data_IF_638982733199
#
_entry.id   IF_638982733199
#
_cell.length_a   1.000
_cell.length_b   1.000
_cell.length_c   1.000
_cell.angle_alpha   90.00
_cell.angle_beta   90.00
_cell.angle_gamma   90.00
#
_symmetry.space_group_name_H-M   'P 1'
#
loop_
_entity.id
_entity.type
_entity.pdbx_description
1 polymer ?
#
# COMPACT_ATOMS: atom_id res chain seq x y z
N UNK A 1 24.24 -17.95 -6.52
CA UNK A 1 23.42 -18.00 -5.91
C UNK A 1 22.35 -18.32 -6.01
N UNK A 2 21.54 -19.41 -5.54
CA UNK A 2 19.97 -20.12 -5.77
C UNK A 2 19.39 -19.16 -4.71
N UNK A 3 17.83 -19.49 -4.74
CA UNK A 3 17.02 -18.49 -4.07
C UNK A 3 17.23 -19.35 -2.29
N UNK A 4 17.21 -20.32 -2.71
CA UNK A 4 17.43 -21.26 -1.09
C UNK A 4 18.53 -20.72 -0.38
N UNK A 5 19.81 -20.76 -0.95
CA UNK A 5 20.87 -20.00 -0.78
C UNK A 5 20.92 -18.60 0.15
N UNK A 6 20.55 -17.90 -0.66
CA UNK A 6 19.96 -16.63 -0.34
C UNK A 6 19.12 -16.55 0.88
N UNK A 7 18.21 -17.06 0.84
CA UNK A 7 17.03 -17.37 1.97
C UNK A 7 17.88 -17.73 2.93
N UNK A 8 18.41 -19.06 3.08
CA UNK A 8 19.27 -19.65 4.22
C UNK A 8 20.59 -17.81 4.88
N UNK A 9 21.26 -17.56 3.90
CA UNK A 9 21.91 -16.54 4.02
C UNK A 9 21.14 -15.14 4.78
N UNK A 10 19.95 -14.88 4.29
CA UNK A 10 18.95 -13.75 5.34
C UNK A 10 18.73 -14.19 6.64
N UNK A 11 18.33 -15.36 6.57
CA UNK A 11 17.89 -16.48 7.52
C UNK A 11 18.77 -16.36 8.74
N UNK A 12 20.04 -16.72 8.41
CA UNK A 12 21.46 -16.54 9.31
C UNK A 12 21.92 -14.97 9.55
N UNK A 13 21.90 -13.75 9.00
CA UNK A 13 22.22 -12.52 9.28
C UNK A 13 21.22 -12.16 9.99
N UNK A 14 19.83 -12.12 9.74
CA UNK A 14 18.81 -11.42 10.12
C UNK A 14 18.37 -11.96 11.43
N UNK A 15 17.80 -13.57 11.84
CA UNK A 15 17.14 -14.54 12.38
C UNK A 15 18.27 -15.70 13.23
N UNK A 16 19.51 -15.73 12.70
CA UNK A 16 20.25 -16.81 13.52
C UNK A 16 20.24 -17.92 13.07
N UNK A 17 18.75 -17.62 11.81
CA UNK A 17 18.82 -19.47 11.41
C UNK A 17 17.56 -20.06 11.96
N UNK A 18 16.73 -19.26 12.77
CA UNK A 18 15.68 -19.09 13.39
C UNK A 18 14.11 -19.63 12.69
N UNK A 19 14.16 -18.86 11.78
CA UNK A 19 13.00 -18.58 10.88
C UNK A 19 12.67 -20.24 10.86
N UNK A 20 11.72 -20.72 10.37
CA UNK A 20 10.77 -21.80 10.24
C UNK A 20 11.11 -22.20 9.33
N UNK A 21 11.18 -23.96 9.28
CA UNK A 21 11.49 -24.55 7.62
C UNK A 21 10.41 -24.09 6.81
N UNK A 22 8.98 -24.47 6.78
CA UNK A 22 8.09 -24.04 6.03
C UNK A 22 8.16 -23.00 5.30
N UNK A 23 8.61 -21.55 6.45
CA UNK A 23 8.96 -19.87 5.75
C UNK A 23 10.01 -20.32 4.41
N UNK A 24 10.82 -20.79 5.13
CA UNK A 24 12.22 -20.85 4.23
C UNK A 24 11.56 -21.65 3.13
N UNK A 25 11.03 -22.78 2.89
CA UNK A 25 10.80 -23.41 1.74
C UNK A 25 9.55 -22.33 0.49
N UNK A 26 8.43 -21.80 1.37
CA UNK A 26 7.75 -21.57 0.84
C UNK A 26 8.66 -19.80 -0.13
N UNK A 27 9.48 -19.29 0.80
CA UNK A 27 10.54 -18.51 -0.41
C UNK A 27 11.43 -18.77 -0.78
N UNK A 28 11.51 -20.17 -1.08
CA UNK A 28 12.23 -20.96 -2.05
C UNK A 28 11.86 -20.49 -3.74
N UNK A 29 10.53 -19.89 -3.84
CA UNK A 29 9.61 -19.45 -4.60
C UNK A 29 9.90 -18.48 -5.43
N UNK A 30 10.96 -17.78 -4.91
CA UNK A 30 11.42 -16.34 -5.26
C UNK A 30 11.92 -16.45 -6.63
N UNK A 31 11.21 -15.26 -8.01
CA UNK A 31 11.84 -15.70 -8.93
C UNK A 31 13.42 -14.91 -9.38
N UNK A 32 14.01 -16.01 -9.16
CA UNK A 32 15.19 -15.73 -9.67
C UNK A 32 16.23 -14.51 -10.72
N UNK A 33 15.09 -14.05 -11.34
CA UNK A 33 15.73 -13.33 -13.00
C UNK A 33 15.33 -11.96 -12.30
N UNK A 34 15.27 -11.62 -11.18
CA UNK A 34 14.35 -10.27 -10.66
C UNK A 34 15.44 -9.69 -9.68
N UNK A 35 16.58 -9.33 -9.76
CA UNK A 35 17.38 -8.28 -8.82
C UNK A 35 17.00 -7.48 -7.66
N UNK A 36 15.94 -6.77 -8.15
CA UNK A 36 15.10 -5.61 -7.10
C UNK A 36 14.25 -6.52 -6.49
N UNK A 37 13.79 -7.38 -6.23
CA UNK A 37 13.10 -8.60 -5.25
C UNK A 37 14.08 -8.90 -4.65
N UNK A 38 15.30 -9.21 -5.02
CA UNK A 38 16.24 -9.83 -3.80
C UNK A 38 16.35 -8.94 -3.11
N UNK A 39 16.78 -7.76 -3.78
CA UNK A 39 17.12 -6.24 -3.14
C UNK A 39 16.14 -5.58 -2.21
N UNK A 40 14.69 -5.95 -2.46
CA UNK A 40 13.59 -5.60 -1.80
C UNK A 40 13.66 -6.75 -0.61
N UNK A 41 13.58 -7.47 -0.89
CA UNK A 41 13.37 -8.70 0.50
C UNK A 41 14.72 -8.75 1.37
N UNK A 42 15.97 -8.35 1.13
CA UNK A 42 17.45 -7.76 2.00
C UNK A 42 16.75 -6.74 2.62
N UNK A 43 16.27 -5.95 2.05
CA UNK A 43 16.33 -4.58 3.08
C UNK A 43 14.73 -4.80 4.00
N UNK A 44 13.93 -5.41 3.27
CA UNK A 44 12.67 -5.94 4.18
C UNK A 44 13.00 -7.03 5.36
N UNK A 45 14.30 -7.83 5.49
CA UNK A 45 14.88 -8.36 6.29
C UNK A 45 15.36 -7.70 7.46
N UNK A 46 16.12 -6.65 7.05
CA UNK A 46 16.93 -5.84 7.57
C UNK A 46 16.23 -4.81 8.43
N UNK A 47 14.89 -4.34 7.80
CA UNK A 47 13.70 -3.91 8.51
C UNK A 47 13.25 -4.50 10.06
N UNK A 48 13.02 -5.69 9.38
CA UNK A 48 12.55 -6.53 10.23
C UNK A 48 13.24 -6.68 11.80
N UNK A 49 14.63 -7.23 11.14
CA UNK A 49 15.73 -7.07 12.53
C UNK A 49 16.06 -5.71 13.16
N UNK A 50 15.87 -4.54 12.47
CA UNK A 50 16.27 -3.42 13.33
C UNK A 50 15.12 -2.93 14.27
N UNK A 51 13.38 -3.40 13.83
CA UNK A 51 12.46 -3.86 14.48
C UNK A 51 12.66 -4.34 15.54
N UNK A 52 13.37 -5.20 15.97
CA UNK A 52 13.18 -6.13 16.89
C UNK A 52 12.32 -7.44 16.94
N UNK A 53 12.14 -7.61 15.64
CA UNK A 53 11.13 -8.52 15.28
C UNK A 53 11.18 -10.21 14.98
N UNK A 54 11.02 -11.13 16.44
CA UNK A 54 11.87 -12.43 16.03
C UNK A 54 11.04 -13.15 15.56
N UNK A 55 11.89 -14.40 15.17
CA UNK A 55 11.58 -15.44 13.89
C UNK A 55 10.12 -16.06 13.89
N UNK A 56 10.10 -15.92 15.08
CA UNK A 56 8.29 -16.47 15.49
C UNK A 56 7.80 -15.49 15.08
N UNK A 57 7.79 -14.33 14.76
CA UNK A 57 6.60 -13.70 14.22
C UNK A 57 6.60 -13.14 12.89
N UNK A 58 7.17 -14.06 12.10
CA UNK A 58 7.21 -14.28 10.49
C UNK A 58 6.16 -15.13 10.33
N UNK A 59 5.52 -14.76 9.64
CA UNK A 59 4.23 -15.50 9.44
C UNK A 59 4.53 -16.33 7.93
N UNK A 60 3.67 -17.10 8.04
CA UNK A 60 3.92 -18.62 6.38
C UNK A 60 2.83 -17.29 5.68
N UNK A 61 1.87 -16.78 5.92
CA UNK A 61 1.62 -15.38 4.55
C UNK A 61 2.08 -14.56 4.54
N UNK A 62 3.21 -13.92 5.30
CA UNK A 62 4.05 -13.05 4.98
C UNK A 62 5.09 -13.79 3.70
N UNK A 63 5.30 -15.06 4.31
CA UNK A 63 5.82 -15.68 2.59
C UNK A 63 5.70 -15.78 1.99
N UNK A 64 4.56 -16.08 1.64
CA UNK A 64 3.15 -16.55 0.20
C UNK A 64 3.01 -15.08 -0.12
N UNK A 65 2.64 -14.19 0.24
CA UNK A 65 2.89 -12.61 -0.08
C UNK A 65 4.07 -12.21 -0.58
N UNK A 66 5.16 -12.61 -0.44
CA UNK A 66 6.60 -11.90 -0.48
C UNK A 66 7.13 -13.05 -1.94
N UNK A 67 6.90 -14.20 -1.98
CA UNK A 67 6.86 -15.96 -3.20
C UNK A 67 6.17 -15.20 -4.17
N UNK A 68 4.71 -14.84 -3.63
CA UNK A 68 3.74 -15.23 -4.66
C UNK A 68 3.59 -13.98 -5.66
N UNK A 69 3.64 -12.61 -4.82
CA UNK A 69 2.94 -11.37 -5.10
C UNK A 69 3.96 -10.18 -5.13
N UNK A 70 5.01 -10.44 -4.18
CA UNK A 70 5.94 -8.92 -4.32
C UNK A 70 6.59 -8.81 -6.26
N UNK A 71 7.00 -9.87 -6.76
CA UNK A 71 7.57 -9.60 -8.40
C UNK A 71 6.58 -9.24 -9.16
N UNK A 72 5.28 -9.14 -8.81
CA UNK A 72 4.25 -8.64 -9.63
C UNK A 72 3.86 -7.06 -9.02
N UNK A 73 4.22 -6.60 -8.16
CA UNK A 73 3.85 -5.41 -7.38
C UNK A 73 5.27 -4.39 -7.15
N UNK A 74 6.17 -4.95 -7.69
CA UNK A 74 7.46 -4.12 -7.55
C UNK A 74 7.33 -3.03 -8.86
N UNK A 75 8.28 -2.22 -9.22
CA UNK A 75 7.95 -1.12 -10.26
C UNK A 75 8.57 -1.97 -11.29
N UNK A 76 9.85 -2.86 -10.93
CA UNK A 76 10.44 -3.42 -11.74
C UNK A 76 9.42 -4.42 -13.24
N UNK A 77 8.62 -4.94 -12.37
CA UNK A 77 7.38 -5.48 -13.46
C UNK A 77 6.72 -4.74 -14.28
N UNK A 78 6.72 -3.40 -13.74
CA UNK A 78 6.00 -2.09 -14.88
C UNK A 78 6.57 -1.20 -15.26
N UNK A 79 7.90 -1.73 -16.09
CA UNK A 79 9.40 -0.35 -16.74
C UNK A 79 9.26 0.21 -15.94
N UNK A 80 9.47 0.18 -14.27
CA UNK A 80 10.00 1.03 -13.55
C UNK A 80 8.44 2.05 -12.94
N UNK A 81 7.46 1.65 -13.64
CA UNK A 81 6.45 2.46 -13.12
C UNK A 81 5.26 2.02 -12.24
N UNK A 82 4.65 2.52 -11.35
CA UNK A 82 4.12 2.48 -9.94
C UNK A 82 2.98 1.73 -10.18
N UNK A 83 2.81 1.06 -10.06
CA UNK A 83 1.38 0.14 -9.97
C UNK A 83 0.17 0.82 -9.09
N UNK A 84 -0.67 0.87 -9.64
CA UNK A 84 -1.85 1.45 -9.06
C UNK A 84 -2.84 0.70 -8.17
N UNK A 85 -1.88 0.18 -7.31
CA UNK A 85 -2.72 -0.46 -6.74
C UNK A 85 -3.69 0.48 -5.30
N UNK A 86 -5.04 0.02 -5.36
CA UNK A 86 -5.71 0.67 -4.48
C UNK A 86 -6.72 -0.26 -3.94
N UNK A 87 -7.04 -0.03 -2.64
CA UNK A 87 -8.01 -0.99 -2.15
C UNK A 87 -9.21 -0.73 -0.86
N UNK A 88 -10.16 -0.89 -0.63
CA UNK A 88 -11.54 -0.33 -0.32
C UNK A 88 -10.86 -0.29 1.07
N UNK A 89 -11.27 0.58 1.76
CA UNK A 89 -11.89 1.45 3.50
C UNK A 89 -10.13 1.81 3.64
N UNK A 90 -9.13 1.77 2.99
CA UNK A 90 -7.45 2.12 3.19
C UNK A 90 -7.75 3.23 4.37
N UNK A 91 -8.00 4.30 3.75
CA UNK A 91 -7.97 5.47 4.29
C UNK A 91 -9.22 6.02 5.45
N UNK A 92 -10.21 5.09 5.71
CA UNK A 92 -10.70 5.45 6.81
C UNK A 92 -10.56 5.74 8.25
N UNK A 93 -9.35 5.16 8.78
CA UNK A 93 -8.92 6.47 10.12
C UNK A 93 -8.42 7.25 9.59
N UNK A 94 -7.58 7.47 8.37
CA UNK A 94 -7.27 8.54 8.06
C UNK A 94 -8.16 9.37 8.38
N UNK A 95 -8.99 9.25 7.51
CA UNK A 95 -10.23 10.20 7.18
C UNK A 95 -10.90 10.74 8.75
N UNK A 96 -10.87 10.02 9.05
CA UNK A 96 -11.23 10.05 10.65
C UNK A 96 -10.91 11.11 11.58
N UNK A 97 -8.80 10.83 11.47
CA UNK A 97 -7.77 12.30 11.89
C UNK A 97 -8.48 13.17 11.48
N UNK A 98 -8.21 13.47 9.91
CA UNK A 98 -8.91 14.69 9.17
C UNK A 98 -10.12 15.82 9.86
N UNK A 99 -10.51 14.78 10.05
CA UNK A 99 -12.72 14.88 10.54
C UNK A 99 -12.40 15.45 11.93
N UNK A 100 -11.46 15.23 12.71
CA UNK A 100 -11.71 15.66 13.88
C UNK A 100 -10.19 16.44 14.26
N UNK A 101 -9.68 16.51 13.33
CA UNK A 101 -8.08 17.72 13.74
C UNK A 101 -8.62 19.22 13.47
N UNK A 102 -7.94 19.43 15.33
CA UNK A 102 -8.26 20.42 15.40
C UNK A 102 -7.51 22.15 15.14
N UNK A 103 -6.43 21.40 14.28
CA UNK A 103 -5.37 22.94 13.53
C UNK A 103 -6.68 22.99 12.23
N UNK A 104 -7.65 22.07 11.87
CA UNK A 104 -8.19 22.57 10.28
C UNK A 104 -9.28 23.88 10.54
N UNK A 105 -9.01 24.71 10.22
CA UNK A 105 -9.82 25.59 9.93
C UNK A 105 -11.74 25.58 9.38
N UNK A 106 -12.76 26.09 9.79
CA UNK A 106 -13.88 26.32 10.02
C UNK A 106 -14.56 26.42 8.49
N UNK A 107 -13.20 26.94 7.56
CA UNK A 107 -13.65 27.61 5.90
C UNK A 107 -14.15 26.43 5.18
N UNK A 108 -13.96 26.55 4.18
CA UNK A 108 -14.74 26.14 2.87
C UNK A 108 -13.35 25.07 2.63
N UNK A 109 -13.67 23.67 2.66
CA UNK A 109 -12.23 22.79 3.02
C UNK A 109 -11.77 22.40 1.47
N UNK A 110 -10.81 21.97 1.45
CA UNK A 110 -10.36 21.46 0.28
C UNK A 110 -9.18 20.57 0.34
N UNK A 111 -9.16 19.34 -0.43
CA UNK A 111 -8.21 18.40 0.24
C UNK A 111 -7.46 18.28 -1.29
N UNK A 112 -6.06 18.18 -1.24
CA UNK A 112 -5.51 17.50 -2.78
C UNK A 112 -4.90 15.82 -2.31
N UNK A 113 -5.56 15.22 -2.83
CA UNK A 113 -5.20 13.24 -2.49
C UNK A 113 -4.08 13.05 -3.99
N UNK A 114 -2.82 12.94 -3.35
CA UNK A 114 -1.75 12.44 -4.14
C UNK A 114 -1.71 10.87 -3.97
N UNK A 115 -1.48 10.95 -5.51
CA UNK A 115 -1.27 9.21 -5.84
C UNK A 115 -2.93 8.75 -5.53
N UNK A 116 -3.88 8.84 -6.44
CA UNK A 116 -5.16 8.37 -5.88
C UNK A 116 -5.37 7.31 -6.47
N UNK A 117 -4.70 6.67 -7.75
CA UNK A 117 -4.41 5.81 -8.37
C UNK A 117 -5.78 5.89 -9.80
N UNK A 118 -6.30 4.45 -9.87
CA UNK A 118 -7.48 3.77 -10.66
C UNK A 118 -7.56 2.21 -10.26
N UNK A 119 -8.73 2.31 -10.34
CA UNK A 119 -9.90 2.97 -9.78
C UNK A 119 -9.48 3.88 -9.05
N UNK A 120 -10.13 5.02 -8.37
CA UNK A 120 -9.79 5.89 -7.23
C UNK A 120 -10.36 5.97 -5.69
N UNK A 121 -10.94 4.79 -5.56
CA UNK A 121 -11.34 4.19 -4.51
C UNK A 121 -11.34 4.76 -3.03
N UNK A 122 -10.12 5.03 -2.57
CA UNK A 122 -9.71 5.86 -1.89
C UNK A 122 -10.57 7.56 -1.50
N UNK A 123 -9.96 8.44 -2.62
CA UNK A 123 -10.32 9.18 -2.99
C UNK A 123 -12.11 9.37 -2.88
N UNK A 124 -12.77 8.52 -3.39
CA UNK A 124 -14.76 8.46 -4.02
C UNK A 124 -14.91 8.22 -2.26
N UNK A 125 -14.11 7.21 -1.09
CA UNK A 125 -14.45 7.08 0.17
C UNK A 125 -14.93 8.13 0.77
N UNK A 126 -13.01 8.81 0.75
CA UNK A 126 -13.31 10.60 1.52
C UNK A 126 -14.18 11.68 1.31
N UNK A 127 -14.22 11.39 -0.04
CA UNK A 127 -15.23 12.51 -0.42
C UNK A 127 -16.83 12.20 0.19
N UNK A 128 -17.11 10.73 0.22
CA UNK A 128 -18.46 10.28 0.81
C UNK A 128 -18.50 10.88 2.27
N UNK A 129 -17.08 10.22 2.97
CA UNK A 129 -17.38 10.68 4.42
C UNK A 129 -16.94 12.12 5.20
N UNK A 130 -16.08 12.78 3.85
CA UNK A 130 -15.99 14.15 4.19
C UNK A 130 -16.86 15.30 3.74
N UNK A 131 -18.26 14.48 3.82
CA UNK A 131 -18.93 15.60 2.66
C UNK A 131 -19.05 16.94 2.50
N UNK A 132 -18.70 17.56 3.20
CA UNK A 132 -18.63 19.40 3.42
C UNK A 132 -16.93 19.68 2.69
N UNK A 133 -16.39 18.54 2.07
CA UNK A 133 -15.05 19.29 1.46
C UNK A 133 -15.27 18.84 -0.45
N UNK A 134 -14.26 19.99 -0.81
CA UNK A 134 -14.12 19.74 -2.07
C UNK A 134 -12.88 18.72 -2.44
N UNK A 135 -12.80 17.58 -2.89
CA UNK A 135 -11.39 16.82 -3.26
C UNK A 135 -11.00 16.84 -4.58
N UNK A 136 -9.94 16.66 -5.08
CA UNK A 136 -8.97 17.09 -6.21
C UNK A 136 -7.73 15.57 -5.99
N UNK A 137 -8.26 14.36 -6.70
CA UNK A 137 -7.44 13.32 -6.49
C UNK A 137 -6.28 13.71 -8.26
N UNK A 138 -5.76 13.06 -7.59
CA UNK A 138 -4.37 13.76 -9.13
C UNK A 138 -3.38 12.44 -8.77
N UNK A 139 -2.91 11.89 -10.43
CA UNK A 139 -1.87 10.77 -10.20
C UNK A 139 -1.37 10.91 -11.57
N UNK A 140 -0.11 10.54 -11.99
CA UNK A 140 0.01 10.38 -13.37
C UNK A 140 -0.12 9.61 -14.03
N UNK A 141 -0.77 8.41 -13.75
CA UNK A 141 -1.40 6.97 -14.07
C UNK A 141 -2.71 7.08 -14.68
N UNK A 142 -3.37 7.90 -14.46
CA UNK A 142 -4.89 8.21 -14.72
C UNK A 142 -4.95 7.61 -16.20
N UNK A 143 -6.08 6.96 -16.53
CA UNK A 143 -5.83 6.02 -18.05
C UNK A 143 -6.99 6.90 -18.80
N UNK A 144 -6.36 7.41 -20.46
CA UNK A 144 -7.61 7.48 -21.05
C UNK A 144 -8.52 6.83 -21.64
N UNK A 145 -7.94 5.28 -21.59
CA UNK A 145 -9.20 3.74 -21.83
C UNK A 145 -8.88 3.36 -20.56
N UNK A 146 -9.57 2.50 -20.72
CA UNK A 146 -10.25 1.14 -19.83
C UNK A 146 -10.53 0.14 -20.92
N UNK A 147 -9.91 -1.20 -20.63
CA UNK A 147 -10.26 -2.50 -21.62
C UNK A 147 -10.53 -3.18 -20.94
N UNK A 148 -11.06 -4.04 -21.54
CA UNK A 148 -11.80 -5.43 -20.38
C UNK A 148 -11.60 -6.20 -22.26
N UNK A 149 -11.09 -7.20 -22.14
CA UNK A 149 -11.01 -8.57 -23.19
C UNK A 149 -12.31 -9.39 -22.75
N UNK A 150 -11.99 -10.64 -23.51
CA UNK A 150 -12.87 -11.44 -23.09
C UNK A 150 -13.13 -12.16 -22.76
N UNK A 151 -12.44 -12.52 -21.47
CA UNK A 151 -11.66 -13.29 -20.33
C UNK A 151 -12.35 -11.96 -19.23
N UNK A 152 -12.55 -11.21 -19.12
CA UNK A 152 -12.76 -9.83 -18.34
C UNK A 152 -11.26 -9.06 -17.69
N UNK A 153 -10.21 -9.72 -18.28
CA UNK A 153 -8.91 -9.32 -18.06
C UNK A 153 -9.09 -7.71 -18.30
N UNK A 154 -8.58 -7.05 -17.61
CA UNK A 154 -8.50 -5.38 -17.88
C UNK A 154 -7.10 -4.85 -18.09
N UNK A 155 -7.02 -3.68 -18.53
CA UNK A 155 -5.57 -3.04 -19.31
C UNK A 155 -6.19 -1.60 -19.20
N UNK A 156 -5.18 -0.50 -18.55
CA UNK A 156 -5.27 0.66 -18.61
C UNK A 156 -4.59 1.39 -19.76
N UNK A 157 -4.76 2.31 -20.51
CA UNK A 157 -4.16 2.62 -21.36
C UNK A 157 -4.24 4.17 -21.67
N UNK A 158 -2.65 4.83 -21.58
CA UNK A 158 -2.62 6.40 -21.89
C UNK A 158 -3.17 7.19 -23.00
N UNK A 159 -2.95 8.37 -23.35
CA UNK A 159 -3.38 9.21 -24.68
C UNK A 159 -2.74 8.76 -25.86
N UNK A 160 -2.04 8.20 -25.37
CA UNK A 160 -0.82 7.60 -26.82
C UNK A 160 -0.87 6.29 -26.98
N UNK A 161 -2.02 5.69 -26.58
CA UNK A 161 -2.52 4.39 -26.43
C UNK A 161 -1.41 3.08 -26.16
N UNK A 162 -1.06 3.88 -25.54
CA UNK A 162 -0.16 2.13 -24.73
C UNK A 162 0.14 1.84 -23.60
N UNK A 163 -0.30 0.46 -23.07
CA UNK A 163 -0.51 -0.10 -22.02
C UNK A 163 0.21 0.33 -20.75
N UNK A 164 -0.11 0.35 -20.22
CA UNK A 164 -0.29 1.23 -19.15
C UNK A 164 0.14 0.19 -17.46
N UNK A 165 -0.89 -0.25 -17.49
CA UNK A 165 -0.63 -1.13 -16.55
C UNK A 165 -2.24 -2.71 -17.07
N UNK A 166 -2.02 -3.64 -16.58
CA UNK A 166 -2.83 -4.59 -16.93
C UNK A 166 -3.25 -6.20 -15.52
N UNK A 167 -4.40 -6.46 -15.60
CA UNK A 167 -4.72 -7.08 -14.35
C UNK A 167 -5.63 -8.65 -14.64
N UNK A 168 -5.51 -9.35 -14.47
CA UNK A 168 -6.23 -10.74 -14.72
C UNK A 168 -8.03 -10.60 -13.95
N UNK A 169 -9.05 -10.31 -14.38
CA UNK A 169 -10.32 -10.68 -14.23
C UNK A 169 -10.25 -11.69 -12.42
N UNK A 170 -9.71 -12.78 -12.35
CA UNK A 170 -9.67 -13.44 -11.00
C UNK A 170 -8.13 -13.30 -10.90
N UNK A 171 -7.54 -12.80 -9.89
CA UNK A 171 -5.79 -12.94 -10.13
C UNK A 171 -5.95 -13.96 -8.93
N UNK A 172 -4.47 -14.58 -9.67
CA UNK A 172 -4.02 -16.27 -8.98
C UNK A 172 -2.39 -15.93 -9.80
N UNK A 173 -1.92 -16.99 -9.20
CA UNK A 173 -0.39 -17.14 -9.90
C UNK A 173 -0.47 -17.28 -11.03
N UNK A 174 -1.24 -18.56 -11.47
CA UNK A 174 -1.48 -19.09 -12.74
C UNK A 174 -2.01 -17.80 -13.80
N UNK A 175 -2.97 -16.91 -13.39
CA UNK A 175 -3.68 -16.32 -14.53
C UNK A 175 -2.92 -15.05 -14.31
N UNK A 176 -1.84 -14.59 -13.32
CA UNK A 176 -0.72 -13.49 -13.58
C UNK A 176 0.29 -14.04 -14.49
N UNK A 177 0.78 -15.30 -14.20
CA UNK A 177 1.66 -16.28 -15.13
C UNK A 177 1.79 -16.02 -16.76
N UNK A 178 0.11 -16.29 -16.85
CA UNK A 178 0.13 -16.17 -18.58
C UNK A 178 -0.18 -14.79 -18.74
N UNK A 179 -0.75 -13.76 -18.15
CA UNK A 179 -0.56 -12.47 -18.60
C UNK A 179 1.30 -11.62 -18.60
N UNK A 180 1.89 -11.88 -17.60
CA UNK A 180 3.64 -11.94 -17.48
C UNK A 180 4.40 -12.30 -18.40
N UNK A 181 3.84 -13.72 -18.95
CA UNK A 181 4.89 -14.96 -19.18
C UNK A 181 5.54 -13.89 -20.26
N UNK A 182 4.39 -13.32 -21.57
CA UNK A 182 4.84 -12.46 -22.29
C UNK A 182 4.61 -11.01 -21.90
N UNK A 183 4.85 -10.23 -21.15
CA UNK A 183 4.21 -8.94 -21.09
C UNK A 183 4.27 -8.12 -22.45
N UNK A 184 4.85 -8.48 -23.09
CA UNK A 184 5.33 -7.35 -24.57
C UNK A 184 3.99 -7.86 -25.71
N UNK A 185 3.73 -9.00 -25.37
CA UNK A 185 2.89 -9.46 -26.21
C UNK A 185 1.18 -9.60 -25.40
N UNK A 186 1.42 -8.86 -24.23
CA UNK A 186 -0.06 -9.02 -23.39
C UNK A 186 -0.39 -7.72 -23.62
N UNK A 187 0.92 -6.47 -23.67
CA UNK A 187 0.25 -5.51 -23.86
C UNK A 187 -0.43 -5.05 -25.32
N UNK A 188 0.60 -5.66 -26.35
CA UNK A 188 0.14 -5.34 -27.66
C UNK A 188 -1.21 -6.14 -28.44
N UNK A 189 -1.61 -7.11 -27.11
CA UNK A 189 -3.16 -7.45 -27.47
C UNK A 189 -4.22 -6.51 -27.22
N UNK A 190 -3.67 -5.82 -26.09
CA UNK A 190 -4.77 -5.19 -25.93
C UNK A 190 -4.77 -3.59 -26.46
N UNK A 191 -3.45 -3.18 -26.90
CA UNK A 191 -3.38 -2.09 -28.11
C UNK A 191 -4.36 -2.38 -29.34
N UNK A 192 -3.70 -3.68 -29.43
CA UNK A 192 -4.69 -3.65 -30.78
C UNK A 192 -6.36 -3.83 -30.59
N UNK A 193 -6.70 -4.18 -29.68
CA UNK A 193 -8.15 -4.55 -29.02
C UNK A 193 -8.69 -3.03 -29.02
N UNK A 194 -8.04 -2.38 -28.34
CA UNK A 194 -8.21 -0.99 -28.54
C UNK A 194 -8.82 -0.03 -29.87
N UNK A 195 -8.04 -0.40 -30.68
CA UNK A 195 -8.38 0.01 -31.95
C UNK A 195 -9.38 -0.68 -32.69
N UNK A 196 -9.68 -1.77 -32.45
CA UNK A 196 -10.91 -2.41 -32.35
C UNK A 196 -12.10 -2.16 -31.97
N UNK A 197 -12.12 -1.68 -30.79
CA UNK A 197 -13.22 -1.68 -30.34
C UNK A 197 -13.53 0.42 -30.34
N UNK A 198 -12.58 1.15 -30.82
CA UNK A 198 -12.84 2.33 -30.63
C UNK A 198 -13.36 2.45 -32.41
N UNK A 199 -13.38 1.21 -32.90
CA UNK A 199 -13.95 1.47 -34.13
C UNK A 199 -15.32 1.00 -34.33
N UNK A 200 -15.78 0.10 -33.48
CA UNK A 200 -16.54 -0.53 -33.16
C UNK A 200 -18.05 0.07 -31.84
N UNK A 201 -19.11 0.45 -32.31
CA UNK A 201 -19.67 1.27 -30.95
C UNK A 201 -20.49 0.04 -30.31
N UNK A 202 -19.64 -0.71 -29.63
CA UNK A 202 -19.80 -1.93 -28.52
C UNK A 202 -20.49 -1.20 -27.32
N UNK A 203 -21.69 -1.31 -27.23
CA UNK A 203 -22.05 -0.78 -25.93
C UNK A 203 -22.55 -1.81 -24.72
N UNK A 204 -22.66 -2.84 -24.98
CA UNK A 204 -22.73 -3.80 -24.12
C UNK A 204 -22.10 -5.19 -24.00
N UNK A 205 -21.34 -5.72 -22.62
CA UNK A 205 -20.62 -7.28 -23.40
C UNK A 205 -19.37 -7.21 -23.09
N UNK A 206 -18.06 -8.09 -23.14
CA UNK A 206 -16.84 -8.19 -23.35
C UNK A 206 -16.74 -8.60 -24.63
N UNK A 207 -15.85 -7.75 -25.54
CA UNK A 207 -14.65 -7.17 -24.68
C UNK A 207 -15.26 -5.67 -24.80
N UNK A 208 -14.78 -4.50 -24.09
CA UNK A 208 -15.47 -3.58 -24.12
C UNK A 208 -14.33 -2.11 -23.67
N UNK A 209 -15.14 -1.07 -24.18
CA UNK A 209 -14.15 0.22 -23.58
C UNK A 209 -14.23 1.51 -22.98
N UNK A 210 -13.95 1.66 -22.17
CA UNK A 210 -14.63 2.93 -21.41
C UNK A 210 -13.37 3.94 -22.03
N UNK A 211 -14.20 5.04 -22.46
CA UNK A 211 -13.08 6.31 -22.91
C UNK A 211 -13.19 7.74 -21.90
N UNK A 212 -12.18 8.31 -21.26
CA UNK A 212 -11.97 8.51 -19.73
C UNK A 212 -12.77 8.07 -18.65
N UNK A 213 -12.63 7.31 -18.51
CA UNK A 213 -13.19 5.98 -16.85
C UNK A 213 -13.57 7.26 -15.96
N UNK A 214 -12.01 7.85 -15.78
CA UNK A 214 -12.10 8.96 -14.49
C UNK A 214 -12.99 9.89 -14.44
N UNK A 215 -13.01 9.99 -15.43
CA UNK A 215 -14.96 11.09 -15.77
C UNK A 215 -16.10 10.72 -14.75
N UNK A 216 -16.15 9.68 -15.06
CA UNK A 216 -17.14 8.80 -14.62
C UNK A 216 -17.48 9.33 -12.82
N UNK A 217 -16.38 9.41 -12.46
CA UNK A 217 -16.27 9.51 -10.78
C UNK A 217 -16.26 11.15 -10.66
N UNK A 218 -16.30 11.88 -11.33
CA UNK A 218 -16.75 13.91 -11.03
C UNK A 218 -17.76 13.92 -10.83
N UNK A 219 -17.62 14.80 -9.44
CA UNK A 219 -19.25 15.73 -9.29
C UNK A 219 -18.49 17.17 -8.83
N UNK A 220 -19.12 17.67 -8.63
CA UNK A 220 -19.56 18.93 -8.01
C UNK A 220 -18.04 19.45 -6.54
N UNK A 221 -18.09 18.27 -6.00
CA UNK A 221 -17.08 17.89 -4.81
C UNK A 221 -16.22 17.50 -5.35
N UNK A 222 -16.08 16.36 -6.37
CA UNK A 222 -14.80 15.90 -6.54
C UNK A 222 -14.52 16.05 -7.87
N UNK A 223 -12.82 15.94 -8.12
CA UNK A 223 -12.49 16.36 -9.87
C UNK A 223 -10.77 15.72 -9.82
N UNK A 224 -10.64 15.38 -10.86
CA UNK A 224 -9.31 14.64 -10.75
C UNK A 224 -8.39 15.18 -12.04
N UNK A 225 -7.02 15.35 -11.53
CA UNK A 225 -6.17 15.91 -12.26
C UNK A 225 -5.10 14.14 -12.77
N UNK A 226 -4.54 14.63 -13.94
CA UNK A 226 -3.65 13.73 -14.70
C UNK A 226 -2.27 14.33 -14.42
N UNK A 227 -1.51 13.88 -13.35
CA UNK A 227 0.29 14.68 -13.01
C UNK A 227 0.74 14.49 -11.60
N UNK A 228 1.41 14.32 -11.33
CA UNK A 228 2.23 13.85 -10.17
C UNK A 228 2.39 14.88 -9.47
N UNK A 229 3.59 14.70 -8.17
CA UNK A 229 3.95 15.59 -7.24
C UNK A 229 5.13 16.33 -8.00
N UNK A 230 5.18 18.05 -8.72
CA UNK A 230 5.62 19.10 -8.96
C UNK A 230 4.89 18.86 -10.67
N UNK A 231 4.39 18.23 -11.43
CA UNK A 231 3.86 18.38 -12.40
C UNK A 231 2.74 19.48 -12.14
N UNK A 232 1.94 19.37 -10.92
CA UNK A 232 0.24 19.93 -10.90
C UNK A 232 0.51 21.44 -10.72
N UNK A 233 -0.19 22.26 -11.85
CA UNK A 233 -0.04 23.71 -10.92
C UNK A 233 -1.90 23.71 -10.66
N UNK A 234 -2.14 23.66 -8.75
CA UNK A 234 -3.36 24.27 -8.55
C UNK A 234 -3.41 25.09 -7.47
N UNK A 235 -4.58 25.67 -6.92
CA UNK A 235 -4.31 26.84 -6.56
C UNK A 235 -4.22 25.96 -4.36
N UNK A 236 -4.10 26.27 -4.03
CA UNK A 236 -3.63 26.10 -2.32
C UNK A 236 -4.23 25.53 -1.81
N UNK A 237 -3.98 24.28 -1.05
CA UNK A 237 -4.90 23.64 -0.70
C UNK A 237 -4.87 23.46 1.19
N UNK A 238 -6.45 22.97 2.00
CA UNK A 238 -6.02 22.94 3.48
C UNK A 238 -5.32 21.82 3.76
N UNK A 239 -5.45 21.00 2.81
CA UNK A 239 -5.16 19.68 2.98
C UNK A 239 -4.43 19.16 2.18
N UNK A 240 -3.57 18.13 1.98
CA UNK A 240 -2.59 17.37 1.39
C UNK A 240 -2.41 16.01 1.59
N UNK A 241 -2.98 15.35 1.25
CA UNK A 241 -2.87 13.58 1.61
C UNK A 241 -1.81 13.10 0.50
N UNK A 242 -0.82 12.27 0.81
CA UNK A 242 -0.05 11.79 0.04
C UNK A 242 0.69 9.99 0.59
N UNK A 243 -0.34 8.98 0.41
CA UNK A 243 -0.27 7.57 0.82
C UNK A 243 0.06 6.65 -0.27
N UNK A 244 1.02 5.91 0.01
CA UNK A 244 1.51 4.71 -1.07
C UNK A 244 2.05 5.27 -1.94
N UNK A 245 2.76 6.54 -1.84
CA UNK A 245 3.55 6.97 -2.71
C UNK A 245 5.17 6.96 -2.92
N UNK A 246 5.53 8.12 -2.01
CA UNK A 246 6.74 8.85 -1.72
C UNK A 246 7.92 7.50 -0.86
N UNK A 247 7.78 6.08 -1.06
CA UNK A 247 8.76 5.19 -0.59
C UNK A 247 9.11 4.52 -1.83
N UNK A 248 8.36 4.92 -2.98
CA UNK A 248 9.04 4.59 -4.35
C UNK A 248 10.11 5.16 -4.47
N UNK A 249 10.73 6.03 -3.91
CA UNK A 249 11.31 6.95 -4.43
C UNK A 249 12.29 7.73 -3.09
N UNK A 250 13.81 7.88 -3.68
CA UNK A 250 14.88 8.24 -2.71
C UNK A 250 14.61 9.41 -2.22
N UNK A 251 15.23 9.43 -1.21
CA UNK A 251 15.59 10.49 0.18
C UNK A 251 15.25 12.00 -0.74
N UNK A 252 16.38 12.61 -1.90
CA UNK A 252 16.23 13.28 -2.00
C UNK A 252 15.00 14.18 -3.35
N UNK A 253 14.16 13.24 -3.59
CA UNK A 253 12.62 13.32 -3.79
C UNK A 253 12.10 13.57 -2.89
N UNK A 254 12.27 13.28 -1.92
CA UNK A 254 10.84 13.03 -0.71
C UNK A 254 11.68 14.56 -0.80
N UNK A 255 12.69 14.91 -0.30
CA UNK A 255 13.08 16.67 0.38
C UNK A 255 12.44 17.03 -0.83
N UNK A 256 12.56 17.48 -2.38
CA UNK A 256 12.02 18.11 -2.66
C UNK A 256 10.20 18.14 -3.00
N UNK A 257 9.50 17.04 -2.82
CA UNK A 257 8.02 16.88 -2.89
C UNK A 257 7.91 17.34 -1.56
N UNK A 258 8.91 18.01 -0.15
CA UNK A 258 8.12 18.45 0.61
C UNK A 258 8.21 19.67 0.84
N UNK A 259 9.34 20.20 -0.52
CA UNK A 259 8.95 21.63 -0.73
C UNK A 259 8.08 22.23 -1.49
N UNK A 260 7.83 21.01 -2.38
CA UNK A 260 6.54 21.70 -3.23
C UNK A 260 5.03 21.00 -2.40
N UNK A 261 4.74 20.12 -1.60
CA UNK A 261 3.54 20.14 -0.88
C UNK A 261 3.77 21.96 0.00
N UNK A 262 5.01 22.19 0.06
CA UNK A 262 4.33 23.10 1.51
C UNK A 262 4.28 24.60 0.31
N UNK A 263 4.50 24.31 -0.97
CA UNK A 263 4.08 25.48 -1.98
C UNK A 263 2.13 25.33 -2.23
N UNK A 264 1.74 24.02 -2.08
CA UNK A 264 0.51 23.52 -2.70
C UNK A 264 -0.25 24.45 -1.46
N UNK A 265 0.16 23.97 -0.32
CA UNK A 265 -0.88 24.10 1.24
C UNK A 265 -1.10 25.88 1.62
N UNK A 266 -1.99 25.64 1.94
CA UNK A 266 -2.47 27.15 2.63
C UNK A 266 -1.70 27.27 4.21
N UNK A 267 -1.19 28.96 4.29
CA UNK A 267 -0.27 28.42 5.95
C UNK A 267 -1.74 28.05 6.91
N UNK A 268 -1.14 27.61 7.90
CA UNK A 268 -1.66 26.69 8.58
C UNK A 268 -1.76 25.25 8.22
N UNK A 269 -2.52 24.92 6.89
CA UNK A 269 -2.74 23.86 6.39
C UNK A 269 -1.81 22.73 6.87
N UNK A 270 -2.54 21.20 6.60
CA UNK A 270 -2.11 20.35 6.75
C UNK A 270 -1.36 18.98 5.47
N UNK A 271 0.07 18.51 5.66
CA UNK A 271 0.22 17.29 5.07
C UNK A 271 0.50 16.17 5.69
N UNK A 272 -0.68 15.33 4.99
CA UNK A 272 -0.46 13.98 5.81
C UNK A 272 0.33 12.76 4.75
N UNK A 273 1.56 11.96 5.00
CA UNK A 273 2.14 11.11 3.64
C UNK A 273 3.00 10.03 4.69
N UNK A 274 2.15 9.05 4.06
CA UNK A 274 2.95 7.45 4.28
C UNK A 274 2.37 6.45 3.98
N UNK A 275 2.60 5.46 4.30
CA UNK A 275 2.01 3.72 4.02
C UNK A 275 0.54 3.88 4.78
N UNK A 276 -0.43 2.81 3.92
CA UNK A 276 -1.61 2.36 4.50
C UNK A 276 -1.77 1.16 3.64
N UNK A 277 -2.48 0.33 4.18
CA UNK A 277 -2.99 -1.05 3.42
C UNK A 277 -4.88 -1.18 3.85
N UNK A 278 -5.14 -2.18 3.08
CA UNK A 278 -6.39 -2.97 3.64
C UNK A 278 -7.28 -2.18 5.18
N UNK A 279 -8.38 -1.44 4.95
CA UNK A 279 -9.13 -1.34 6.83
C UNK A 279 -8.08 -0.49 7.55
N UNK A 280 -7.46 0.36 6.69
CA UNK A 280 -6.54 1.35 7.88
C UNK A 280 -5.48 0.36 8.58
N UNK A 281 -5.39 -1.25 8.30
CA UNK A 281 -4.43 -1.73 8.65
C UNK A 281 -2.73 -1.60 8.48
N UNK A 282 -1.87 -1.53 9.38
CA UNK A 282 0.11 -1.35 8.49
C UNK A 282 -0.19 -0.06 8.44
N UNK A 283 -0.93 0.84 8.77
CA UNK A 283 -1.26 2.27 8.68
C UNK A 283 -0.30 3.26 9.36
N UNK A 284 1.01 3.94 8.84
CA UNK A 284 1.76 5.02 9.48
C UNK A 284 1.72 6.36 8.54
N UNK A 285 2.06 7.02 9.30
CA UNK A 285 2.53 8.29 8.78
C UNK A 285 2.73 9.49 9.17
N UNK A 286 3.21 10.98 8.60
CA UNK A 286 4.12 12.03 9.62
C UNK A 286 2.82 13.03 9.26
N UNK A 287 2.56 13.63 10.35
CA UNK A 287 1.93 15.03 10.03
C UNK A 287 2.39 16.26 9.99
N UNK A 288 2.54 17.00 8.97
CA UNK A 288 3.08 18.34 8.87
C UNK A 288 1.80 19.37 8.90
N UNK A 289 2.38 20.53 10.05
CA UNK A 289 1.99 21.80 9.34
C UNK A 289 2.44 22.71 8.61
N UNK A 290 1.71 23.62 7.75
CA UNK A 290 2.67 24.29 7.31
C UNK A 290 2.63 25.84 8.31
N UNK A 291 3.95 26.32 8.32
CA UNK A 291 4.43 27.65 9.66
C UNK A 291 5.21 28.56 8.86
N UNK A 292 5.10 29.45 8.72
CA UNK A 292 5.30 30.68 8.08
C UNK A 292 6.20 30.36 6.75
N UNK A 293 5.31 29.91 5.56
CA UNK A 293 5.71 29.25 5.10
C UNK A 293 6.63 27.88 4.25
N UNK A 294 6.75 27.21 6.07
CA UNK A 294 7.87 26.01 5.57
C UNK A 294 6.99 24.52 6.26
N UNK A 295 7.15 23.37 6.10
CA UNK A 295 6.29 22.50 6.57
C UNK A 295 7.15 21.92 7.80
N UNK A 296 6.65 22.28 9.40
CA UNK A 296 6.93 22.16 10.19
C UNK A 296 6.09 20.65 11.02
N UNK A 297 7.21 19.32 11.22
CA UNK A 297 6.85 18.41 11.46
C UNK A 297 5.82 18.21 13.15
N UNK A 298 4.58 17.73 13.27
CA UNK A 298 4.17 17.85 14.36
C UNK A 298 3.97 16.86 14.80
N UNK A 299 3.60 15.42 13.86
CA UNK A 299 3.14 14.30 14.72
C UNK A 299 3.74 13.07 13.89
N UNK A 300 3.68 11.94 14.23
CA UNK A 300 3.79 11.05 13.71
C UNK A 300 2.98 9.82 14.79
N UNK A 301 2.24 9.15 13.52
CA UNK A 301 1.48 8.38 14.13
C UNK A 301 1.76 6.82 12.63
N UNK A 302 1.07 5.79 14.08
CA UNK A 302 1.28 4.48 13.34
C UNK A 302 0.05 3.33 14.16
N UNK A 303 -0.41 2.30 13.16
CA UNK A 303 -0.97 1.25 14.07
C UNK A 303 -0.85 0.59 14.55
N UNK A 304 -1.39 -0.16 15.67
CA UNK A 304 -0.31 -0.36 16.58
C UNK A 304 -0.51 -2.53 16.29
N UNK A 305 -1.01 -2.54 14.99
CA UNK A 305 -0.69 -3.84 14.74
C UNK A 305 0.72 -3.88 13.67
N UNK A 306 1.84 -2.49 13.38
CA UNK A 306 2.54 -2.50 12.67
C UNK A 306 3.71 -3.15 13.63
N UNK A 307 3.59 -3.83 14.82
CA UNK A 307 4.05 -4.48 15.78
C UNK A 307 4.54 -5.99 15.07
N UNK A 308 3.14 -6.39 14.65
CA UNK A 308 2.84 -7.88 14.39
C UNK A 308 1.74 -8.02 13.43
N UNK A 309 2.48 -7.20 12.04
CA UNK A 309 1.86 -7.12 10.91
C UNK A 309 0.83 -8.66 10.13
N UNK A 310 0.13 -8.41 9.50
CA UNK A 310 -0.44 -9.59 8.89
C UNK A 310 0.28 -9.93 7.32
N UNK A 311 0.61 -8.32 6.58
CA UNK A 311 1.14 -8.28 5.56
C UNK A 311 2.03 -7.73 5.49
N UNK A 312 2.72 -7.24 4.58
CA UNK A 312 4.20 -6.80 4.18
C UNK A 312 4.19 -4.87 3.70
N UNK A 313 2.98 -4.59 4.29
CA UNK A 313 3.17 -2.75 3.89
C UNK A 313 4.25 -2.08 4.98
N UNK A 314 4.33 -3.18 6.36
CA UNK A 314 5.20 -2.03 7.31
C UNK A 314 6.58 -2.46 6.82
N UNK A 315 6.97 -3.40 6.21
CA UNK A 315 8.39 -3.32 5.54
C UNK A 315 8.28 -3.25 4.41
N UNK A 316 7.58 -2.81 3.51
CA UNK A 316 7.62 -2.16 2.57
C UNK A 316 8.87 -1.10 2.03
N UNK A 317 9.80 -1.49 1.61
CA UNK A 317 10.81 -0.34 1.07
C UNK A 317 11.66 -0.56 0.48
N UNK A 318 11.83 0.69 -0.85
CA UNK A 318 12.59 0.21 -2.12
C UNK A 318 14.07 0.82 -1.79
N UNK A 319 14.64 1.69 -0.84
CA UNK A 319 15.31 2.59 -0.62
C UNK A 319 16.15 2.52 0.64
N UNK A 320 17.38 2.38 1.01
CA UNK A 320 18.59 2.33 1.96
C UNK A 320 17.83 2.93 3.12
N UNK A 321 17.60 4.68 2.44
CA UNK A 321 18.08 5.40 3.88
C UNK A 321 16.37 5.87 3.67
N UNK A 322 15.50 5.39 3.25
CA UNK A 322 14.08 5.63 3.78
C UNK A 322 13.79 6.34 5.20
N UNK A 323 13.67 7.58 5.58
CA UNK A 323 13.56 8.00 7.02
C UNK A 323 12.17 7.72 7.87
N UNK A 324 11.19 7.98 6.74
CA UNK A 324 10.21 7.32 7.50
C UNK A 324 9.76 6.14 7.98
N UNK A 325 10.47 4.62 7.25
CA UNK A 325 10.75 3.40 7.80
C UNK A 325 11.59 3.41 9.10
N UNK A 326 12.54 3.96 8.61
CA UNK A 326 13.84 4.10 9.79
C UNK A 326 13.23 4.51 11.04
N UNK A 327 11.96 5.41 10.87
CA UNK A 327 11.41 6.02 12.15
C UNK A 327 10.41 5.29 12.66
N UNK A 328 10.13 4.55 11.77
CA UNK A 328 8.80 3.57 12.08
C UNK A 328 9.63 2.27 12.89
N UNK A 329 10.68 1.83 12.51
CA UNK A 329 11.25 0.79 12.74
C UNK A 329 11.54 1.25 14.21
N UNK A 330 12.03 2.30 14.42
CA UNK A 330 12.71 2.45 15.79
C UNK A 330 11.54 2.40 16.84
N UNK A 331 10.07 3.39 16.48
CA UNK A 331 9.27 3.06 17.34
C UNK A 331 8.61 1.77 17.81
N UNK A 332 8.33 1.14 16.76
CA UNK A 332 8.35 -0.70 16.85
C UNK A 332 9.10 -0.91 17.67
N UNK A 333 10.68 -0.45 17.83
CA UNK A 333 11.68 -1.19 18.20
C UNK A 333 11.15 -0.73 20.09
N UNK A 334 11.40 0.59 20.23
CA UNK A 334 10.96 0.78 21.39
C UNK A 334 9.64 -0.01 21.99
N UNK A 335 8.65 0.10 21.37
CA UNK A 335 7.75 -0.72 22.02
C UNK A 335 7.99 -2.30 22.21
N UNK A 336 8.62 -2.95 21.53
CA UNK A 336 8.66 -4.35 21.57
C UNK A 336 10.06 -4.62 22.62
N UNK A 337 10.58 -3.94 23.16
CA UNK A 337 11.82 -3.57 24.32
C UNK A 337 11.48 -3.71 25.73
N UNK A 338 9.82 -3.22 25.80
CA UNK A 338 8.56 -3.17 26.87
C UNK A 338 8.21 -4.72 26.56
N UNK A 339 8.95 -5.61 27.96
CA UNK A 339 8.81 -6.46 27.83
C UNK A 339 6.64 -6.82 28.40
N UNK A 340 6.41 -6.27 29.69
CA UNK A 340 5.22 -5.86 30.02
C UNK A 340 4.08 -5.97 29.05
N UNK A 341 4.42 -5.11 28.47
CA UNK A 341 3.65 -4.81 27.07
C UNK A 341 3.41 -6.10 26.07
N UNK A 342 4.50 -6.05 25.55
CA UNK A 342 4.76 -7.56 24.68
C UNK A 342 4.20 -8.77 25.36
N UNK A 343 4.41 -9.29 26.50
CA UNK A 343 3.61 -9.94 26.73
C UNK A 343 2.41 -10.16 26.95
N UNK A 344 1.51 -8.57 27.77
CA UNK A 344 0.06 -8.78 27.90
C UNK A 344 -0.36 -8.69 25.48
N UNK A 345 0.04 -8.10 25.00
CA UNK A 345 -0.13 -7.81 23.58
C UNK A 345 -0.04 -9.66 23.06
N UNK A 346 0.81 -10.18 23.18
CA UNK A 346 0.76 -11.66 22.59
C UNK A 346 -0.06 -12.61 22.92
N UNK A 347 -0.56 -12.33 23.96
CA UNK A 347 -1.71 -12.94 25.32
C UNK A 347 -3.04 -12.65 24.37
N UNK A 348 -2.99 -11.27 24.15
CA UNK A 348 -4.46 -10.98 23.53
C UNK A 348 -4.34 -11.22 21.84
N UNK A 349 -3.08 -11.09 21.26
CA UNK A 349 -3.16 -11.13 19.88
C UNK A 349 -3.16 -12.63 19.57
N UNK A 350 -2.32 -13.41 19.88
CA UNK A 350 -2.51 -14.78 19.69
C UNK A 350 -3.99 -15.08 20.13
N UNK A 351 -4.94 -14.91 21.00
CA UNK A 351 -5.85 -15.22 21.45
C UNK A 351 -7.07 -14.95 20.33
N UNK A 352 -6.73 -13.91 19.73
CA UNK A 352 -7.43 -13.40 18.33
C UNK A 352 -7.26 -14.22 17.61
N UNK A 353 -6.16 -14.52 17.13
CA UNK A 353 -5.46 -15.13 15.49
C UNK A 353 -5.89 -16.67 16.15
N UNK A 354 -5.96 -17.11 16.88
CA UNK A 354 -6.72 -18.66 17.31
C UNK A 354 -8.56 -18.74 17.01
N UNK A 355 -9.02 -17.43 17.48
CA UNK A 355 -10.49 -17.18 17.59
C UNK A 355 -10.33 -16.78 16.00
N UNK A 356 -10.08 -16.36 15.26
CA UNK A 356 -10.55 -16.13 13.73
C UNK A 356 -9.85 -16.78 13.16
N UNK A 357 -9.03 -17.83 13.12
CA UNK A 357 -8.37 -18.74 12.37
C UNK A 357 -7.45 -18.01 11.63
N UNK A 358 -6.90 -17.29 12.25
CA UNK A 358 -6.17 -16.31 10.90
C UNK A 358 -4.55 -15.97 11.46
N UNK A 359 -3.52 -17.29 10.82
CA UNK A 359 -2.18 -17.46 11.06
C UNK A 359 -2.14 -17.66 12.70
N UNK A 360 -2.98 -18.74 13.13
CA UNK A 360 -2.50 -18.96 14.95
C UNK A 360 -1.37 -19.42 14.83
N UNK A 361 -0.51 -19.35 16.47
CA UNK A 361 0.82 -19.96 16.16
C UNK A 361 0.83 -21.42 16.43
N UNK A 362 1.23 -22.12 15.70
CA UNK A 362 1.80 -23.63 15.96
C UNK A 362 2.36 -24.31 17.04
N UNK A 363 2.57 -25.16 17.21
CA UNK A 363 3.52 -25.84 18.35
C UNK A 363 4.47 -25.33 18.98
N UNK A 364 5.46 -24.66 17.78
CA UNK A 364 6.52 -24.28 17.82
C UNK A 364 7.10 -22.93 18.39
N UNK A 365 5.72 -22.36 18.30
CA UNK A 365 5.29 -20.85 18.32
C UNK A 365 5.28 -20.39 17.40
N UNK A 366 5.35 -20.59 15.91
CA UNK A 366 5.37 -19.62 14.65
C UNK A 366 4.17 -19.52 14.25
N UNK A 367 3.41 -18.27 13.32
CA UNK A 367 2.05 -18.09 12.87
C UNK A 367 2.19 -19.06 11.58
N UNK A 368 1.44 -19.80 11.27
CA UNK A 368 1.02 -20.28 10.23
C UNK A 368 0.77 -19.69 9.12
N UNK A 369 0.48 -20.09 8.20
CA UNK A 369 -0.75 -19.56 7.32
C UNK A 369 -2.35 -19.20 7.24
N UNK A 370 -3.22 -18.25 6.52
CA UNK A 370 -4.66 -18.72 6.37
C UNK A 370 -5.11 -20.10 6.08
N UNK A 371 -6.04 -20.33 6.16
CA UNK A 371 -6.89 -21.24 5.31
C UNK A 371 -7.32 -21.00 3.56
N UNK A 372 -6.38 -21.85 3.11
CA UNK A 372 -6.63 -21.92 1.50
C UNK A 372 -8.03 -21.47 0.74
N UNK A 373 -9.42 -21.85 1.47
CA UNK A 373 -10.34 -20.93 0.57
C UNK A 373 -10.71 -19.67 1.32
N UNK A 374 -9.68 -18.95 2.52
CA UNK A 374 -9.84 -18.06 2.98
C UNK A 374 -9.95 -16.91 1.80
N UNK A 375 -11.09 -15.96 1.23
CA UNK A 375 -10.89 -15.01 0.03
C UNK A 375 -10.49 -14.19 0.75
N UNK A 376 -9.37 -12.74 0.28
CA UNK A 376 -8.78 -11.77 0.74
C UNK A 376 -9.52 -10.92 1.54
N UNK A 377 -10.61 -10.71 1.00
CA UNK A 377 -11.87 -9.83 1.39
C UNK A 377 -12.17 -9.98 2.99
N UNK A 378 -11.89 -11.47 3.11
CA UNK A 378 -12.72 -11.86 4.49
C UNK A 378 -11.38 -11.89 5.08
N UNK A 379 -10.23 -12.26 4.55
CA UNK A 379 -9.22 -12.01 5.63
C UNK A 379 -8.96 -10.60 5.70
N UNK A 380 -9.12 -9.74 4.87
CA UNK A 380 -8.61 -7.92 5.90
C UNK A 380 -10.11 -7.88 6.45
N UNK A 381 -10.83 -8.21 5.97
CA UNK A 381 -11.98 -7.47 7.23
C UNK A 381 -12.29 -8.27 8.47
N UNK A 382 -11.17 -9.26 8.70
CA UNK A 382 -11.10 -9.81 9.83
C UNK A 382 -9.61 -9.24 10.56
N UNK A 383 -9.17 -8.93 9.97
CA UNK A 383 -7.66 -8.16 10.06
C UNK A 383 -8.09 -6.99 10.95
N UNK A 384 -8.72 -6.03 10.04
CA UNK A 384 -9.46 -4.48 10.57
C UNK A 384 -10.62 -5.17 11.99
N UNK A 385 -11.19 -6.32 12.24
CA UNK A 385 -11.95 -6.25 13.30
C UNK A 385 -10.62 -6.72 14.41
N UNK A 386 -9.49 -7.15 14.48
CA UNK A 386 -8.81 -7.49 15.27
C UNK A 386 -7.84 -6.40 15.34
N UNK A 387 -8.16 -5.73 14.74
CA UNK A 387 -6.90 -3.88 15.16
C UNK A 387 -8.04 -2.99 15.81
N UNK A 388 -9.26 -3.35 15.38
CA UNK A 388 -10.45 -2.40 16.34
C UNK A 388 -10.29 -3.37 18.08
N UNK A 389 -10.65 -4.31 18.06
CA UNK A 389 -10.47 -4.82 19.29
C UNK A 389 -9.07 -4.86 20.31
N UNK A 390 -8.04 -4.38 19.59
CA UNK A 390 -6.87 -4.26 19.88
C UNK A 390 -7.02 -2.64 20.61
N UNK A 391 -7.47 -1.38 19.54
CA UNK A 391 -7.09 -0.75 20.09
C UNK A 391 -8.51 -0.17 21.21
N UNK A 392 -9.32 -1.26 21.40
CA UNK A 392 -10.89 -1.06 22.59
C UNK A 392 -9.91 -1.86 23.82
N UNK A 393 -8.90 -2.37 23.46
CA UNK A 393 -8.66 -3.20 24.66
C UNK A 393 -7.37 -2.09 25.20
N UNK A 394 -7.13 -0.85 24.81
CA UNK A 394 -6.29 0.19 25.01
C UNK A 394 -5.05 0.07 24.81
N UNK A 395 -4.45 -0.85 23.76
CA UNK A 395 -3.01 -0.98 23.51
C UNK A 395 -2.12 0.35 22.82
N UNK A 396 -3.15 1.02 22.57
CA UNK A 396 -2.49 2.34 22.07
C UNK A 396 -2.17 3.21 23.07
N UNK A 397 -3.07 3.17 23.93
CA UNK A 397 -2.80 4.41 25.15
C UNK A 397 -1.50 3.49 25.73
N UNK A 398 -1.62 2.32 25.93
CA UNK A 398 -0.30 1.70 26.64
C UNK A 398 0.88 1.88 25.98
N UNK A 399 0.85 1.74 24.66
CA UNK A 399 2.29 2.08 23.80
C UNK A 399 2.74 3.40 24.00
N UNK A 400 2.08 4.10 23.87
CA UNK A 400 2.50 5.93 24.15
C UNK A 400 2.75 6.31 25.11
#
# INVERSE_FOLDING_TARGET
MNTHEFINKLNNRYFNGELSVPFCEQMGQLPMDRPDVFAFVQRMFAFMKSSGLPAKDVSLLQADVISTLLARILPGAWEGRIPPITVQGRHAVVDQYIKNNSWMSSGGKKMLDIGCGFPPFTTLESADYLNDWKITGADPSLPAYLIYDADGNYATLDEQKSTVYFQPAMPSVESWNQLLSDSAATKKRFENLLDELLKQSVTEGFPRVEINPIRSYETERISFITGGIGQITIQPQDLIRCFNVLYYFDAQFQQKALQWFAQQLNEGGILLFGGDWAVSTECYYDIYRKENGQLVSKEFAFSIDCICPFGIVTWYCLHEDEPQKAKLMNCIRMIREDKNFMDSFYAFHDAQRARYNLCARDKEGYYGSIAPDMQPQVLWTLAGTMLTELNDAGFNQKAA
#
